data_IF_003898233069
#
_entry.id   IF_003898233069
#
_cell.length_a   1.000
_cell.length_b   1.000
_cell.length_c   1.000
_cell.angle_alpha   90.00
_cell.angle_beta   90.00
_cell.angle_gamma   90.00
#
_symmetry.space_group_name_H-M   'P 1'
#
loop_
_entity.id
_entity.type
_entity.pdbx_description
1 polymer ?
#
# COMPACT_ATOMS: atom_id res chain seq x y z
N UNK A 1 -1.71 0.36 5.83
CA UNK A 1 -1.19 -1.05 6.28
C UNK A 1 -1.94 -2.21 6.82
N UNK A 2 -1.50 -1.61 7.99
CA UNK A 2 -1.74 -3.14 9.70
C UNK A 2 -3.06 -2.80 9.72
N UNK A 3 -3.96 -1.57 9.85
CA UNK A 3 -5.28 -1.36 10.39
C UNK A 3 -6.13 -1.89 9.22
N UNK A 4 -5.73 -2.68 7.74
CA UNK A 4 -6.94 -2.72 6.96
C UNK A 4 -6.20 -4.09 6.76
N UNK A 5 -5.32 -4.61 7.02
CA UNK A 5 -4.55 -5.73 6.32
C UNK A 5 -4.57 -6.72 7.88
N UNK A 6 -4.39 -6.46 8.75
CA UNK A 6 -4.50 -6.75 10.37
C UNK A 6 -3.26 -7.35 9.64
N UNK A 7 -2.01 -6.88 9.71
CA UNK A 7 -0.34 -7.58 9.48
C UNK A 7 0.14 -6.90 10.82
N UNK A 8 0.72 -7.82 11.82
CA UNK A 8 1.50 -7.16 12.66
C UNK A 8 2.53 -6.03 12.56
N UNK A 9 2.24 -4.98 13.37
CA UNK A 9 3.63 -3.61 12.31
C UNK A 9 4.85 -4.41 13.05
N UNK A 10 4.86 -5.40 14.37
CA UNK A 10 5.93 -5.60 14.96
C UNK A 10 7.12 -6.93 14.02
N UNK A 11 6.38 -7.23 12.79
CA UNK A 11 6.71 -8.27 11.78
C UNK A 11 6.94 -7.57 10.54
N UNK A 12 7.05 -6.46 10.27
CA UNK A 12 7.29 -6.05 9.49
C UNK A 12 8.42 -4.13 9.39
N UNK A 13 9.49 -4.73 8.27
CA UNK A 13 10.40 -3.68 8.92
C UNK A 13 10.42 -2.67 7.10
N UNK A 14 10.63 -1.42 7.40
CA UNK A 14 10.56 -0.11 6.63
C UNK A 14 11.52 -0.33 5.43
N UNK A 15 11.54 -0.48 4.15
CA UNK A 15 12.52 -0.75 3.54
C UNK A 15 13.94 0.90 3.07
N UNK A 16 13.20 1.68 3.44
CA UNK A 16 13.77 3.29 3.41
C UNK A 16 13.10 4.62 4.10
N UNK A 17 13.37 5.09 4.91
CA UNK A 17 13.10 6.28 4.68
C UNK A 17 12.54 7.48 4.00
N UNK A 18 12.83 7.10 2.78
CA UNK A 18 12.44 7.73 1.41
C UNK A 18 11.41 7.34 1.01
N UNK A 19 9.88 8.13 0.69
CA UNK A 19 9.03 6.91 -0.42
C UNK A 19 9.45 6.57 -1.18
N UNK A 20 8.92 5.50 -1.78
CA UNK A 20 9.11 4.99 -3.22
C UNK A 20 8.02 5.23 -4.06
N UNK A 21 7.11 6.54 -3.81
CA UNK A 21 6.70 7.58 -4.71
C UNK A 21 5.93 7.97 -4.00
N UNK A 22 5.87 9.55 -4.47
CA UNK A 22 4.77 10.65 -4.13
C UNK A 22 4.36 11.05 -5.16
N UNK A 23 2.94 11.20 -5.07
CA UNK A 23 1.67 11.83 -6.10
C UNK A 23 0.63 13.07 -5.73
N UNK A 24 0.68 13.60 -6.88
CA UNK A 24 -0.04 14.70 -6.48
C UNK A 24 -1.18 14.53 -7.18
N UNK A 25 -2.82 13.99 -7.36
CA UNK A 25 -4.01 14.24 -7.77
C UNK A 25 -5.16 14.85 -7.58
N UNK A 26 -5.71 15.05 -8.34
CA UNK A 26 -7.50 14.92 -8.33
C UNK A 26 -8.41 13.55 -7.70
N UNK A 27 -8.87 14.02 -6.69
CA UNK A 27 -10.21 12.97 -5.78
C UNK A 27 -10.97 13.37 -6.51
N UNK A 28 -11.92 12.73 -7.42
CA UNK A 28 -13.41 13.24 -7.95
C UNK A 28 -14.23 12.56 -6.43
N UNK A 29 -15.39 13.87 -6.31
CA UNK A 29 -16.66 13.30 -5.50
C UNK A 29 -17.13 12.13 -5.75
N UNK A 30 -17.15 11.52 -4.82
CA UNK A 30 -18.44 10.21 -4.19
C UNK A 30 -19.22 10.61 -3.45
N UNK A 31 -20.76 10.98 -4.21
CA UNK A 31 -21.86 10.97 -3.42
C UNK A 31 -22.12 10.31 -2.52
N UNK A 32 -22.18 9.24 -2.60
CA UNK A 32 -22.77 7.84 -2.14
C UNK A 32 -21.64 7.82 -0.71
N UNK A 33 -20.48 8.09 -0.53
CA UNK A 33 -19.93 8.88 0.59
C UNK A 33 -19.84 9.99 1.14
N UNK A 34 -21.01 10.46 0.77
CA UNK A 34 -20.76 12.15 0.83
C UNK A 34 -19.48 13.20 0.74
N UNK A 35 -18.39 12.43 -0.02
CA UNK A 35 -17.64 12.86 0.07
C UNK A 35 -17.14 13.95 -1.52
N UNK A 36 -16.72 15.23 -0.85
CA UNK A 36 -16.80 16.32 -2.17
C UNK A 36 -15.46 16.05 -3.09
N UNK A 37 -15.33 16.86 -3.90
CA UNK A 37 -13.87 16.86 -4.83
C UNK A 37 -12.94 17.42 -3.84
N UNK A 38 -11.95 16.46 -4.11
CA UNK A 38 -10.51 17.35 -3.27
C UNK A 38 -9.08 16.69 -3.60
N UNK A 39 -8.16 16.83 -3.35
CA UNK A 39 -7.06 16.84 -3.96
C UNK A 39 -5.82 16.08 -2.64
N UNK A 40 -5.45 14.76 -3.40
CA UNK A 40 -4.47 14.41 -2.67
C UNK A 40 -2.80 14.67 -2.52
N UNK A 41 -1.84 14.67 -1.59
CA UNK A 41 -0.73 14.41 -2.56
C UNK A 41 -0.10 13.29 -0.99
N UNK A 42 -0.38 12.14 -2.19
CA UNK A 42 0.33 10.45 -1.19
C UNK A 42 1.59 10.54 -1.22
N UNK A 43 2.12 9.67 -0.44
CA UNK A 43 3.57 9.06 0.15
C UNK A 43 3.25 7.74 0.31
N UNK A 44 3.92 7.17 -0.89
CA UNK A 44 3.75 5.84 -0.60
C UNK A 44 5.38 5.04 -0.16
N UNK A 45 5.13 4.37 0.73
CA UNK A 45 6.52 3.66 1.54
C UNK A 45 6.50 1.89 0.76
N UNK A 46 7.60 1.50 1.40
CA UNK A 46 7.27 0.13 1.24
C UNK A 46 7.81 -0.64 2.31
N UNK A 47 7.03 -1.68 2.72
CA UNK A 47 7.81 -2.70 3.78
C UNK A 47 8.04 -3.93 3.50
N UNK A 48 9.50 -4.92 4.21
CA UNK A 48 8.96 -6.22 3.80
C UNK A 48 9.00 -6.87 5.13
N UNK A 49 9.48 -8.60 4.84
CA UNK A 49 9.08 -8.88 5.86
C UNK A 49 8.97 -10.44 5.46
N UNK A 50 9.59 -11.05 6.78
CA UNK A 50 10.00 -12.71 6.33
C UNK A 50 9.26 -13.66 7.20
N UNK A 51 7.92 -13.31 8.01
CA UNK A 51 7.09 -13.80 8.64
C UNK A 51 5.81 -13.35 8.54
N UNK A 52 5.81 -12.04 8.79
CA UNK A 52 3.90 -11.75 8.87
C UNK A 52 3.25 -12.16 7.96
N UNK A 53 2.04 -12.53 8.18
CA UNK A 53 1.18 -13.12 7.33
C UNK A 53 -0.32 -11.82 7.91
N UNK A 54 -1.19 -12.10 6.78
CA UNK A 54 -2.13 -11.51 6.81
C UNK A 54 -3.55 -12.09 7.80
N UNK A 55 -3.24 -11.03 9.06
CA UNK A 55 -4.31 -11.18 10.25
C UNK A 55 -6.09 -10.55 9.82
N UNK A 56 -6.70 -10.25 10.54
CA UNK A 56 -7.82 -9.62 10.33
C UNK A 56 -8.07 -8.67 9.36
N UNK A 57 -8.64 -8.76 8.45
CA UNK A 57 -9.02 -7.65 7.67
C UNK A 57 -10.03 -6.75 7.90
N UNK A 58 -10.35 -5.19 7.56
CA UNK A 58 -10.88 -4.54 7.99
C UNK A 58 -12.10 -4.56 6.60
N UNK A 59 -13.00 -5.52 6.39
CA UNK A 59 -13.98 -5.52 5.50
C UNK A 59 -14.65 -3.94 5.49
N UNK A 60 -14.91 -3.74 6.19
CA UNK A 60 -15.35 -2.09 5.69
C UNK A 60 -15.09 -1.35 4.63
N UNK A 61 -13.50 -1.55 4.49
CA UNK A 61 -12.45 -0.66 3.39
C UNK A 61 -11.87 -1.38 2.67
N UNK A 62 -11.89 -2.62 3.20
CA UNK A 62 -11.27 -3.97 1.43
C UNK A 62 -12.29 -4.85 1.20
N UNK A 63 -12.15 -5.22 0.59
CA UNK A 63 -12.35 -6.95 -0.12
C UNK A 63 -11.97 -8.56 0.30
N UNK A 64 -10.45 -7.76 0.50
CA UNK A 64 -9.61 -8.86 0.79
C UNK A 64 -8.31 -8.70 0.84
N UNK A 65 -7.36 -9.53 0.65
CA UNK A 65 -5.84 -8.93 1.35
C UNK A 65 -5.55 -10.98 0.58
N UNK A 66 -4.09 -10.84 -0.06
CA UNK A 66 -3.30 -11.58 -0.11
C UNK A 66 -2.09 -11.97 -0.62
N UNK A 67 -0.99 -12.63 -0.44
CA UNK A 67 0.30 -12.55 -0.91
C UNK A 67 0.31 -12.97 -2.12
N UNK A 68 1.29 -12.23 -3.17
CA UNK A 68 1.37 -12.49 -5.16
C UNK A 68 2.80 -12.52 -5.07
N UNK A 69 3.39 -13.69 -6.03
CA UNK A 69 4.41 -13.19 -7.25
C UNK A 69 4.69 -11.52 -7.53
N UNK A 70 5.58 -11.09 -7.45
CA UNK A 70 5.66 -9.82 -7.70
C UNK A 70 5.11 -9.59 -9.26
N UNK A 71 5.80 -10.78 -10.46
CA UNK A 71 4.85 -10.36 -11.43
C UNK A 71 3.42 -9.96 -11.58
N UNK A 72 2.62 -11.48 -10.53
CA UNK A 72 1.56 -11.40 -10.45
C UNK A 72 0.90 -9.72 -9.92
N UNK A 73 1.36 -9.48 -8.86
CA UNK A 73 1.45 -8.22 -7.95
C UNK A 73 1.48 -7.12 -9.34
N UNK A 74 2.57 -6.98 -9.87
CA UNK A 74 2.26 -5.87 -11.23
C UNK A 74 1.19 -5.92 -12.29
N UNK A 75 1.18 -7.46 -12.62
CA UNK A 75 -0.44 -6.93 -13.29
C UNK A 75 -1.59 -6.91 -12.52
N UNK A 76 -1.71 -7.03 -11.58
CA UNK A 76 -2.71 -6.66 -11.10
C UNK A 76 -3.12 -5.38 -10.24
N UNK A 77 -2.21 -4.94 -9.96
CA UNK A 77 -2.20 -3.20 -8.50
C UNK A 77 -1.26 -2.03 -9.56
N UNK A 78 -0.59 -2.60 -11.40
CA UNK A 78 0.07 -1.54 -11.79
C UNK A 78 1.56 -1.41 -11.32
N UNK A 79 2.40 -0.79 -12.43
CA UNK A 79 3.88 -0.70 -12.05
C UNK A 79 4.64 0.32 -10.99
N UNK A 80 3.28 0.34 -10.27
CA UNK A 80 3.45 1.15 -9.15
C UNK A 80 4.02 0.46 -8.11
N UNK A 81 4.04 -1.09 -8.26
CA UNK A 81 4.82 -1.78 -7.20
C UNK A 81 6.07 -1.94 -7.73
N UNK A 82 6.79 -1.72 -9.06
CA UNK A 82 7.84 -1.90 -9.55
C UNK A 82 8.84 -0.82 -9.29
N UNK A 83 8.37 0.26 -8.74
CA UNK A 83 8.90 1.51 -8.12
C UNK A 83 9.69 1.10 -6.50
N UNK A 84 8.62 0.16 -5.84
CA UNK A 84 8.88 0.04 -4.71
C UNK A 84 9.95 -1.24 -4.23
N UNK A 85 9.92 -1.52 -5.29
CA UNK A 85 11.31 -3.11 -5.55
C UNK A 85 12.64 -2.54 -5.99
N UNK A 86 12.44 -1.06 -6.69
CA UNK A 86 14.01 -0.49 -6.91
C UNK A 86 13.98 0.33 -6.09
N UNK A 87 13.79 0.90 -5.15
CA UNK A 87 14.70 1.48 -4.05
C UNK A 87 15.46 0.79 -3.16
N UNK A 88 16.59 1.13 -3.19
CA UNK A 88 17.85 0.91 -2.38
C UNK A 88 17.26 0.17 -1.35
N UNK A 89 17.49 -0.90 -0.67
CA UNK A 89 17.44 -0.84 1.12
C UNK A 89 18.50 -0.04 1.60
N UNK A 90 18.05 0.44 2.98
CA UNK A 90 19.12 1.66 3.57
C UNK A 90 20.20 0.43 4.50
N UNK A 91 21.02 0.29 4.34
CA UNK A 91 22.24 -0.11 4.89
C UNK A 91 22.57 -0.69 6.42
#
# INVERSE_FOLDING_TARGET
MAEETGLDPGEVSLVSQVPAYVEFGRVPARPEKAEPEHYHLDFGYCFTTVRADIGRIQESEVTGAGWYPLADAERLVGDRIARAVSVPAAG
#
